data_IF_950772594667
#
_entry.id   IF_950772594667
#
_cell.length_a   1.000
_cell.length_b   1.000
_cell.length_c   1.000
_cell.angle_alpha   90.00
_cell.angle_beta   90.00
_cell.angle_gamma   90.00
#
_symmetry.space_group_name_H-M   'P 1'
#
loop_
_entity.id
_entity.type
_entity.pdbx_description
1 polymer ?
#
# COMPACT_ATOMS: atom_id res chain seq x y z
N UNK A 1 4.62 6.37 35.22
CA UNK A 1 5.54 6.70 34.65
C UNK A 1 5.88 7.20 32.89
N UNK A 2 6.30 8.47 32.74
CA UNK A 2 6.35 9.06 31.43
C UNK A 2 7.70 9.08 30.88
N UNK A 3 7.26 7.67 29.96
CA UNK A 3 8.45 7.17 29.25
C UNK A 3 9.35 8.34 28.07
N UNK A 4 10.24 8.97 28.17
CA UNK A 4 10.56 10.44 27.48
C UNK A 4 10.87 9.73 26.05
N UNK A 5 9.59 9.26 25.28
CA UNK A 5 9.39 8.61 24.19
C UNK A 5 8.56 9.54 23.22
N UNK A 6 9.59 10.10 21.81
CA UNK A 6 8.44 11.30 20.61
C UNK A 6 7.10 10.15 20.42
N UNK A 7 6.63 10.88 20.85
CA UNK A 7 4.75 9.82 20.40
C UNK A 7 4.23 10.78 19.15
N UNK A 8 3.28 10.52 18.51
CA UNK A 8 2.58 11.35 17.93
C UNK A 8 1.10 10.01 17.75
N UNK A 9 0.54 10.81 17.46
CA UNK A 9 -1.17 9.90 17.56
C UNK A 9 -1.76 10.58 16.53
N UNK A 10 -2.00 9.97 14.86
CA UNK A 10 -2.91 10.78 14.35
C UNK A 10 -4.40 9.79 13.78
N UNK A 11 -5.25 11.30 14.52
CA UNK A 11 -6.79 10.49 14.77
C UNK A 11 -7.07 10.17 13.05
N UNK A 12 -8.58 9.47 13.18
CA UNK A 12 -9.11 9.07 12.46
C UNK A 12 -9.36 10.16 11.35
N UNK A 13 -10.02 11.37 12.01
CA UNK A 13 -10.47 12.45 11.39
C UNK A 13 -9.25 13.40 10.09
N UNK A 14 -8.35 13.16 11.34
CA UNK A 14 -6.99 13.54 10.28
C UNK A 14 -6.43 12.90 9.24
N UNK A 15 -6.41 11.26 9.56
CA UNK A 15 -6.81 10.73 8.33
C UNK A 15 -7.59 10.27 7.02
N UNK A 16 -8.70 11.11 7.48
CA UNK A 16 -10.14 11.35 6.38
C UNK A 16 -9.92 12.34 5.61
N UNK A 17 -8.67 13.56 6.06
CA UNK A 17 -8.58 14.71 5.59
C UNK A 17 -6.96 14.46 4.22
N UNK A 18 -6.10 13.58 5.13
CA UNK A 18 -5.13 13.17 4.57
C UNK A 18 -4.76 12.35 3.82
N UNK A 19 -5.68 10.96 3.66
CA UNK A 19 -5.47 9.79 2.77
C UNK A 19 -6.24 9.80 1.67
N UNK A 20 -7.09 10.49 1.50
CA UNK A 20 -7.68 10.43 0.35
C UNK A 20 -7.11 9.06 -0.54
N UNK A 21 -6.82 8.91 -1.85
CA UNK A 21 -6.59 8.37 -2.89
C UNK A 21 -5.25 7.48 -2.21
N UNK A 22 -4.85 8.22 -1.28
CA UNK A 22 -3.20 7.23 -0.91
C UNK A 22 -3.00 6.26 0.06
N UNK A 23 -1.59 5.55 0.26
CA UNK A 23 -1.59 4.52 1.09
C UNK A 23 -1.56 5.23 2.65
N UNK A 24 -1.80 4.25 3.86
CA UNK A 24 -1.61 4.76 5.04
C UNK A 24 -0.40 5.34 5.45
N UNK A 25 0.83 5.18 5.05
CA UNK A 25 2.17 5.80 5.55
C UNK A 25 1.74 7.59 4.97
N UNK A 26 1.41 7.88 4.00
CA UNK A 26 1.26 9.10 3.59
C UNK A 26 0.82 9.87 5.02
N UNK A 27 -0.32 9.42 5.61
CA UNK A 27 -0.82 10.32 6.27
C UNK A 27 -0.24 10.64 7.67
N UNK A 28 1.11 10.51 7.97
CA UNK A 28 1.82 10.46 8.42
C UNK A 28 2.92 11.31 8.00
N UNK A 29 3.19 12.06 6.70
CA UNK A 29 3.93 12.99 6.25
C UNK A 29 3.82 14.06 6.98
N UNK A 30 3.00 14.48 8.00
CA UNK A 30 2.84 15.87 8.94
C UNK A 30 3.50 15.19 10.66
N UNK A 31 4.21 14.08 10.13
CA UNK A 31 4.60 13.94 11.79
C UNK A 31 6.14 13.86 11.63
N UNK A 32 6.65 14.58 12.62
CA UNK A 32 8.02 15.62 12.68
C UNK A 32 8.57 14.03 12.48
N UNK A 33 9.98 13.90 11.61
CA UNK A 33 10.73 12.97 11.68
C UNK A 33 10.44 11.71 11.04
N UNK A 34 8.89 11.83 10.16
CA UNK A 34 8.85 10.60 9.61
C UNK A 34 8.48 11.02 7.96
N UNK A 35 9.32 10.66 6.83
CA UNK A 35 8.83 10.67 5.26
C UNK A 35 8.25 9.62 4.92
N UNK A 36 7.40 9.71 4.14
CA UNK A 36 6.77 8.97 3.33
C UNK A 36 6.83 9.23 1.83
N UNK A 37 6.70 8.39 1.34
CA UNK A 37 6.80 8.66 -0.61
C UNK A 37 5.79 7.23 -0.85
N UNK A 38 5.12 8.24 -2.04
CA UNK A 38 4.25 7.24 -3.06
C UNK A 38 4.89 6.66 -4.13
N UNK A 39 5.66 5.24 -4.60
CA UNK A 39 6.47 5.48 -5.75
C UNK A 39 5.37 4.66 -6.68
N UNK A 40 6.35 4.38 -8.14
CA UNK A 40 4.97 4.21 -8.75
C UNK A 40 4.07 4.16 -9.38
N UNK A 41 3.72 5.39 -9.59
CA UNK A 41 2.94 5.98 -9.78
C UNK A 41 1.25 5.47 -9.62
N UNK A 42 1.58 5.07 -8.48
CA UNK A 42 -0.19 4.73 -8.49
C UNK A 42 -0.06 3.90 -6.93
N UNK A 43 -1.41 3.00 -6.86
CA UNK A 43 -1.73 2.37 -5.56
C UNK A 43 -0.40 1.23 -4.97
N UNK A 44 -0.19 1.75 -3.43
CA UNK A 44 0.49 0.11 -2.67
C UNK A 44 2.03 0.07 -2.77
N UNK A 45 2.44 1.69 -2.98
CA UNK A 45 3.78 1.09 -3.18
C UNK A 45 4.27 2.46 -1.94
N UNK A 46 3.69 2.78 -1.74
CA UNK A 46 4.49 3.82 -0.23
C UNK A 46 6.06 3.05 0.34
N UNK A 47 5.99 4.51 0.74
CA UNK A 47 7.29 3.79 1.31
C UNK A 47 7.84 4.87 2.45
N UNK A 48 7.90 4.44 3.75
CA UNK A 48 8.11 4.98 4.93
C UNK A 48 9.85 5.08 5.74
N UNK A 49 10.11 6.16 5.83
CA UNK A 49 11.33 6.12 6.65
C UNK A 49 11.06 6.99 7.78
N UNK A 50 11.65 6.84 9.38
CA UNK A 50 11.24 7.33 10.72
C UNK A 50 12.81 7.28 10.73
N UNK A 51 13.02 9.03 11.26
CA UNK A 51 14.22 8.91 11.47
C UNK A 51 15.58 8.84 10.67
N UNK A 52 15.16 8.75 9.29
CA UNK A 52 16.62 8.11 8.71
C UNK A 52 16.51 6.69 8.46
N UNK A 53 15.53 6.01 9.12
CA UNK A 53 15.61 4.84 8.92
C UNK A 53 14.29 4.16 7.84
N UNK A 54 14.60 2.96 7.21
CA UNK A 54 14.17 2.69 6.43
C UNK A 54 12.79 1.91 7.09
N UNK A 55 11.52 1.08 6.23
CA UNK A 55 10.51 0.26 6.84
C UNK A 55 10.95 -0.42 7.30
N UNK A 56 12.21 -1.54 7.17
CA UNK A 56 12.60 -2.31 7.47
C UNK A 56 12.77 -2.49 8.67
N UNK A 57 13.33 -1.08 9.58
CA UNK A 57 13.47 -0.93 10.77
C UNK A 57 12.41 -0.30 11.77
N UNK A 58 11.44 -0.58 11.18
CA UNK A 58 10.53 0.32 11.56
C UNK A 58 8.97 -0.80 11.82
N UNK A 59 8.60 -1.02 13.62
CA UNK A 59 7.96 -1.93 13.31
C UNK A 59 6.53 -1.78 13.17
N UNK A 60 5.49 -2.23 11.92
CA UNK A 60 4.92 -1.91 11.50
C UNK A 60 3.60 -3.41 12.08
N UNK A 61 2.16 -2.33 13.07
CA UNK A 61 1.71 -3.51 13.64
C UNK A 61 0.27 -2.97 12.94
N UNK A 62 -1.08 -3.87 12.71
CA UNK A 62 -2.46 -3.82 12.97
C UNK A 62 -3.05 -4.51 14.04
N UNK A 63 -3.58 -3.78 14.95
CA UNK A 63 -4.10 -4.40 16.01
C UNK A 63 -2.99 -4.80 17.13
N UNK A 64 -1.95 -4.28 17.27
CA UNK A 64 -0.76 -5.34 18.09
C UNK A 64 -0.08 -6.43 17.16
N UNK A 65 -0.82 -7.23 16.34
CA UNK A 65 -0.02 -7.90 15.06
C UNK A 65 1.15 -7.92 13.89
N UNK A 66 2.22 -7.66 14.12
CA UNK A 66 3.33 -7.05 13.26
C UNK A 66 2.90 -8.10 11.66
N UNK A 67 3.33 -6.65 10.83
CA UNK A 67 3.29 -6.78 9.26
C UNK A 67 4.23 -6.99 8.62
N UNK A 68 5.51 -6.45 9.16
CA UNK A 68 6.60 -6.29 8.58
C UNK A 68 7.10 -7.70 8.06
N UNK A 69 7.07 -8.00 6.84
CA UNK A 69 7.70 -9.46 5.87
C UNK A 69 9.03 -10.49 7.28
N UNK A 70 8.47 -11.19 7.19
CA UNK A 70 9.85 -11.94 7.94
C UNK A 70 11.00 -12.49 6.99
N UNK A 71 11.03 -12.38 5.74
CA UNK A 71 12.70 -12.79 4.99
C UNK A 71 13.03 -11.26 4.62
N UNK A 72 12.67 -10.36 4.23
CA UNK A 72 13.06 -9.03 4.20
C UNK A 72 12.77 -7.88 4.75
N UNK A 73 11.61 -7.85 6.34
CA UNK A 73 11.47 -6.74 7.03
C UNK A 73 10.57 -5.46 5.92
N UNK A 74 9.94 -5.85 4.88
CA UNK A 74 9.04 -5.05 4.26
C UNK A 74 8.13 -4.58 4.74
N UNK A 75 6.99 -4.02 4.36
CA UNK A 75 5.74 -3.80 4.56
C UNK A 75 5.39 -3.32 3.34
N UNK A 76 4.34 -3.85 2.81
CA UNK A 76 3.91 -4.56 1.20
C UNK A 76 2.75 -3.68 1.21
N UNK A 77 2.35 -1.86 1.23
CA UNK A 77 0.93 -1.48 1.34
C UNK A 77 -0.12 -1.70 0.91
N UNK A 78 0.07 -2.06 -0.52
CA UNK A 78 -1.17 -2.81 -1.34
C UNK A 78 -1.88 -3.90 -0.57
N UNK A 79 -0.86 -4.96 -0.03
CA UNK A 79 -1.91 -5.59 0.48
C UNK A 79 -2.88 -5.12 1.78
N UNK A 80 -2.73 -3.71 2.43
CA UNK A 80 -3.78 -2.92 2.98
C UNK A 80 -4.43 -1.69 2.01
N UNK A 81 -4.15 -1.70 1.53
CA UNK A 81 -4.87 -0.62 0.75
C UNK A 81 -6.93 -0.86 1.36
N UNK A 82 -6.94 0.62 1.20
CA UNK A 82 -8.49 0.76 1.98
C UNK A 82 -8.56 0.73 3.36
N UNK A 83 -7.49 -0.27 4.01
CA UNK A 83 -8.03 -0.22 5.24
C UNK A 83 -7.51 0.93 6.21
N UNK A 84 -7.31 1.56 5.47
CA UNK A 84 -7.43 3.37 6.16
C UNK A 84 -8.55 3.75 6.58
N UNK A 85 -9.66 3.55 5.77
CA UNK A 85 -11.09 4.06 5.73
C UNK A 85 -11.74 2.83 7.62
N UNK A 86 -10.86 1.76 8.00
CA UNK A 86 -11.74 1.04 8.87
C UNK A 86 -10.68 2.05 10.56
N UNK A 87 -9.50 2.23 9.99
CA UNK A 87 -8.60 2.76 11.30
C UNK A 87 -9.41 3.84 11.78
N UNK A 88 -9.19 3.83 13.34
CA UNK A 88 -9.76 4.62 14.38
C UNK A 88 -8.31 5.80 14.49
N UNK A 89 -7.10 5.21 14.34
CA UNK A 89 -5.84 6.15 14.89
C UNK A 89 -4.42 5.24 14.31
N UNK A 90 -3.43 5.98 14.21
CA UNK A 90 -2.51 5.64 14.02
C UNK A 90 -1.47 6.28 15.18
N UNK A 91 -1.02 5.23 15.75
CA UNK A 91 -0.07 5.71 16.99
C UNK A 91 1.30 5.48 16.54
N UNK A 92 2.32 6.53 16.78
CA UNK A 92 3.26 6.44 15.71
C UNK A 92 4.72 7.01 17.09
N UNK A 93 5.34 6.16 17.67
CA UNK A 93 6.27 5.76 18.35
C UNK A 93 7.41 5.78 17.62
N UNK A 94 8.44 7.30 17.64
CA UNK A 94 9.66 7.19 17.08
C UNK A 94 11.31 7.49 17.98
N UNK A 95 12.04 6.26 17.57
CA UNK A 95 13.32 5.59 17.99
C UNK A 95 12.45 4.37 18.73
N UNK A 96 13.58 4.30 19.23
CA UNK A 96 13.72 2.74 20.29
C UNK A 96 12.37 2.63 20.47
N UNK A 97 11.77 1.18 20.76
CA UNK A 97 10.58 1.38 21.44
C UNK A 97 11.14 0.74 22.90
N UNK A 98 10.18 1.58 23.55
CA UNK A 98 10.30 1.03 24.85
C UNK A 98 9.76 -0.93 25.60
N UNK A 99 9.17 -1.31 24.47
CA UNK A 99 8.66 -2.56 24.71
C UNK A 99 9.55 -3.29 23.59
N UNK A 100 10.16 -5.05 24.19
CA UNK A 100 10.94 -5.33 23.76
C UNK A 100 9.44 -6.41 22.72
N UNK A 101 9.89 -6.00 21.10
CA UNK A 101 9.46 -6.15 20.08
C UNK A 101 9.90 -7.77 19.05
N UNK A 102 9.48 -8.36 18.67
CA UNK A 102 9.97 -9.07 17.97
C UNK A 102 10.20 -8.58 16.44
N UNK A 103 9.49 -7.41 16.21
CA UNK A 103 10.24 -6.99 14.97
C UNK A 103 10.98 -5.84 15.52
N UNK A 104 12.10 -5.57 14.14
CA UNK A 104 12.98 -4.47 14.21
C UNK A 104 12.25 -3.32 14.42
N UNK A 105 13.15 -2.10 15.72
CA UNK A 105 12.07 -1.14 15.87
C UNK A 105 12.92 -0.20 15.69
N UNK A 106 14.20 -0.15 15.75
CA UNK A 106 15.28 1.01 15.58
C UNK A 106 14.72 2.31 15.63
N UNK A 107 13.89 2.79 13.97
CA UNK A 107 13.61 3.60 13.66
C UNK A 107 12.29 4.35 14.04
N UNK A 108 11.88 3.35 14.87
CA UNK A 108 10.19 4.01 15.74
C UNK A 108 9.42 2.22 15.17
N UNK A 109 8.12 3.10 16.36
CA UNK A 109 7.10 1.79 16.29
C UNK A 109 5.84 2.27 15.45
N UNK A 110 4.86 1.87 14.48
CA UNK A 110 3.66 2.25 14.42
C UNK A 110 2.69 1.49 13.98
N UNK A 111 1.67 1.64 14.87
CA UNK A 111 0.97 0.75 15.30
C UNK A 111 -0.95 1.49 14.14
N UNK A 112 -1.53 0.47 13.56
CA UNK A 112 -2.65 1.05 13.18
C UNK A 112 -3.67 0.26 13.93
N UNK A 113 -4.71 1.11 14.45
CA UNK A 113 -5.40 0.64 15.60
C UNK A 113 -7.22 1.11 14.86
N UNK A 114 -7.81 -0.40 14.99
CA UNK A 114 -9.48 -0.20 14.69
C UNK A 114 -9.94 -0.64 15.90
N UNK A 115 -9.96 -0.18 16.94
CA UNK A 115 -10.98 -0.15 18.34
C UNK A 115 -12.64 0.03 17.51
N UNK A 116 -13.21 -1.00 18.01
CA UNK A 116 -15.25 -0.77 17.66
C UNK A 116 -15.58 -0.21 18.83
N UNK A 117 -14.93 -0.43 19.98
CA UNK A 117 -15.53 0.25 21.22
C UNK A 117 -15.50 1.45 21.47
N UNK A 118 -14.14 1.90 20.78
CA UNK A 118 -14.09 3.64 20.84
C UNK A 118 -15.25 4.39 19.85
N UNK A 119 -15.79 3.48 18.87
CA UNK A 119 -16.76 4.15 17.95
C UNK A 119 -18.18 4.27 18.17
N UNK A 120 -18.71 5.59 18.27
CA UNK A 120 -19.94 5.79 18.40
C UNK A 120 -20.64 5.11 17.31
N UNK A 121 -22.06 4.64 17.59
CA UNK A 121 -22.94 4.55 16.69
C UNK A 121 -23.55 5.38 15.20
N UNK A 122 -23.43 4.44 14.58
CA UNK A 122 -23.60 4.85 13.14
C UNK A 122 -23.05 4.72 12.03
N UNK A 123 -23.44 4.92 10.68
CA UNK A 123 -22.79 4.49 9.63
C UNK A 123 -22.35 5.85 8.19
N UNK A 124 -21.29 5.45 7.26
CA UNK A 124 -20.95 6.16 6.11
C UNK A 124 -21.40 5.37 4.55
N UNK A 125 -21.48 5.74 4.44
CA UNK A 125 -20.91 5.96 2.77
C UNK A 125 -20.49 6.90 1.72
N UNK A 126 -19.46 6.52 2.04
CA UNK A 126 -18.40 8.13 0.92
C UNK A 126 -17.84 7.41 -0.30
N UNK A 127 -17.95 8.65 -1.06
CA UNK A 127 -17.43 8.39 -2.50
C UNK A 127 -16.59 9.34 -2.91
N UNK A 128 -15.49 8.91 -3.10
CA UNK A 128 -14.46 9.63 -3.60
C UNK A 128 -14.24 9.61 -5.13
N UNK A 129 -13.37 10.39 -5.69
CA UNK A 129 -13.02 10.45 -7.22
C UNK A 129 -12.07 11.78 -7.05
N UNK A 130 -11.22 11.64 -8.44
CA UNK A 130 -10.11 12.14 -8.42
C UNK A 130 -9.36 11.86 -9.46
N UNK A 131 -8.27 12.26 -9.99
CA UNK A 131 -7.51 12.05 -11.42
C UNK A 131 -6.76 10.52 -11.99
N UNK A 132 -7.25 10.53 -13.19
CA UNK A 132 -6.92 8.97 -13.28
C UNK A 132 -8.04 8.22 -13.67
N UNK A 133 -9.21 8.49 -13.18
CA UNK A 133 -10.53 7.65 -13.47
C UNK A 133 -10.59 7.31 -11.95
N UNK A 134 -9.56 7.82 -11.27
CA UNK A 134 -9.86 7.58 -9.51
C UNK A 134 -11.08 7.33 -9.37
N UNK A 135 -11.95 6.31 -8.66
CA UNK A 135 -13.18 6.28 -7.60
C UNK A 135 -12.89 5.40 -6.50
N UNK A 136 -13.35 5.94 -5.69
CA UNK A 136 -13.38 4.52 -4.33
C UNK A 136 -14.48 5.03 -3.47
N UNK A 137 -15.64 3.47 -3.62
CA UNK A 137 -16.52 3.81 -2.53
C UNK A 137 -16.26 3.19 -0.79
N UNK A 138 -16.47 3.44 -0.39
CA UNK A 138 -16.38 2.82 1.48
C UNK A 138 -17.75 3.55 1.74
N UNK A 139 -17.84 1.94 2.66
CA UNK A 139 -19.46 1.61 3.24
C UNK A 139 -18.84 1.26 4.80
N UNK A 140 -19.40 2.55 5.98
CA UNK A 140 -18.63 2.08 7.40
C UNK A 140 -19.84 1.68 8.38
N UNK A 141 -20.08 1.01 8.96
CA UNK A 141 -20.87 1.09 10.32
C UNK A 141 -20.36 0.67 11.67
N UNK A 142 -20.79 1.17 12.45
CA UNK A 142 -20.50 0.85 13.80
C UNK A 142 -21.90 0.57 14.72
N UNK A 143 -21.92 -0.29 15.90
CA UNK A 143 -23.00 -0.44 16.26
C UNK A 143 -22.81 0.70 17.81
N UNK A 144 -21.92 1.19 17.66
CA UNK A 144 -21.26 1.34 19.15
C UNK A 144 -21.38 0.37 20.05
N UNK A 145 -21.23 1.25 21.74
CA UNK A 145 -21.38 -0.10 22.62
C UNK A 145 -22.90 -0.28 22.98
N UNK A 146 -22.89 -2.04 22.90
CA UNK A 146 -24.20 -1.98 23.48
C UNK A 146 -24.47 -2.82 25.03
N UNK A 147 -25.37 -1.98 25.58
CA UNK A 147 -25.22 -2.76 26.82
C UNK A 147 -24.02 -2.78 27.82
N UNK A 148 -23.09 -2.15 27.86
CA UNK A 148 -21.94 -1.45 27.71
C UNK A 148 -20.94 -2.71 28.11
N UNK A 149 -21.11 -4.14 27.05
CA UNK A 149 -20.26 -4.72 26.50
C UNK A 149 -19.82 -5.16 25.18
N UNK A 150 -20.47 -5.07 23.97
CA UNK A 150 -20.82 -5.26 23.23
C UNK A 150 -20.39 -4.10 21.79
N UNK A 151 -19.44 -4.53 21.20
CA UNK A 151 -19.26 -3.29 20.00
C UNK A 151 -18.79 -4.34 18.84
N UNK A 152 -19.92 -4.05 17.31
CA UNK A 152 -19.42 -4.64 16.26
C UNK A 152 -19.17 -3.15 15.18
N UNK A 153 -18.28 -3.62 14.27
CA UNK A 153 -17.58 -2.44 13.09
C UNK A 153 -17.20 -3.21 12.21
N UNK A 154 -17.48 -2.66 10.75
CA UNK A 154 -17.69 -3.01 9.67
C UNK A 154 -17.23 -1.90 8.52
N UNK A 155 -16.30 -2.09 7.90
CA UNK A 155 -15.83 -1.63 7.02
C UNK A 155 -15.63 -2.21 5.67
N UNK A 156 -16.03 -1.76 4.31
CA UNK A 156 -15.74 -2.46 3.04
C UNK A 156 -15.65 -1.28 2.31
N UNK A 157 -14.74 -1.75 1.20
CA UNK A 157 -13.95 -0.62 0.20
C UNK A 157 -13.95 -1.09 -0.93
N UNK A 158 -14.47 -0.37 -1.96
CA UNK A 158 -13.89 -0.65 -3.73
C UNK A 158 -13.39 0.43 -3.95
N UNK A 159 -12.07 0.57 -5.21
CA UNK A 159 -10.93 1.43 -5.11
C UNK A 159 -10.84 0.51 -7.05
N UNK A 160 -11.16 1.69 -7.72
CA UNK A 160 -10.84 1.49 -8.83
C UNK A 160 -9.84 2.80 -9.42
N UNK A 161 -9.20 2.88 -10.42
CA UNK A 161 -8.66 3.81 -11.29
C UNK A 161 -7.31 3.68 -12.02
N UNK A 162 -7.65 4.13 -13.32
CA UNK A 162 -6.69 3.99 -14.91
C UNK A 162 -5.10 4.71 -13.97
N UNK A 163 -5.07 5.31 -12.96
CA UNK A 163 -3.93 5.62 -12.78
C UNK A 163 -3.19 7.20 -13.53
N UNK A 164 -2.32 7.86 -13.11
CA UNK A 164 -1.48 8.94 -13.54
C UNK A 164 -0.57 8.38 -14.55
N UNK A 165 0.13 7.14 -14.36
CA UNK A 165 1.35 6.52 -15.31
C UNK A 165 0.12 5.61 -16.32
N UNK A 166 0.65 5.45 -16.92
CA UNK A 166 0.10 4.52 -18.46
C UNK A 166 0.25 3.19 -17.67
N UNK A 167 -1.05 2.56 -17.98
CA UNK A 167 -1.15 1.50 -17.27
C UNK A 167 -0.58 0.79 -15.50
N UNK A 168 -0.58 1.67 -15.18
CA UNK A 168 -0.14 1.99 -13.50
C UNK A 168 -2.47 1.40 -12.86
N UNK A 169 -3.07 1.31 -13.27
CA UNK A 169 -4.49 0.81 -12.96
C UNK A 169 -4.27 0.28 -11.82
N UNK A 170 -5.18 0.24 -11.01
CA UNK A 170 -5.60 0.06 -9.58
C UNK A 170 -6.97 -0.57 -9.37
N UNK A 171 -7.41 -1.96 -9.18
CA UNK A 171 -8.38 -2.40 -8.58
C UNK A 171 -8.54 -3.06 -7.46
N UNK A 172 -9.07 -2.45 -6.59
CA UNK A 172 -9.02 -3.04 -5.28
C UNK A 172 -10.23 -3.16 -3.77
N UNK A 173 -10.01 -3.96 -3.44
CA UNK A 173 -11.31 -3.93 -2.73
C UNK A 173 -10.40 -3.85 -0.60
N UNK A 174 -11.46 -3.54 0.15
CA UNK A 174 -11.20 -3.82 1.47
C UNK A 174 -11.68 -4.60 2.39
N UNK A 175 -12.10 -5.59 3.43
CA UNK A 175 -12.97 -5.68 3.94
C UNK A 175 -12.38 -5.40 5.55
N UNK A 176 -12.86 -5.03 6.47
CA UNK A 176 -12.88 -5.29 7.78
C UNK A 176 -14.25 -5.74 8.88
N UNK A 177 -13.59 -6.06 9.65
CA UNK A 177 -14.93 -6.97 10.80
C UNK A 177 -14.10 -7.00 11.81
N UNK A 178 -14.61 -6.09 12.86
CA UNK A 178 -13.93 -6.06 14.08
C UNK A 178 -15.22 -6.23 14.90
N UNK A 179 -15.34 -7.09 16.51
CA UNK A 179 -15.73 -7.35 17.57
C UNK A 179 -15.59 -6.72 18.59
N UNK A 180 -15.85 -6.19 19.62
CA UNK A 180 -15.50 -5.65 21.33
C UNK A 180 -16.15 -6.65 22.18
N UNK A 181 -15.88 -7.33 23.45
CA UNK A 181 -16.83 -8.02 23.98
C UNK A 181 -15.85 -8.12 25.75
N UNK A 182 -16.84 -7.39 26.76
CA UNK A 182 -16.32 -6.71 27.98
C UNK A 182 -17.07 -7.91 28.95
N UNK A 183 -16.68 -9.24 28.85
CA UNK A 183 -16.67 -9.95 29.33
C UNK A 183 -17.56 -9.56 30.90
N UNK A 184 -16.17 -8.79 31.52
CA UNK A 184 -16.44 -8.23 33.22
C UNK A 184 -15.44 -7.16 33.08
N UNK A 185 -15.64 -6.33 34.56
CA UNK A 185 -14.30 -5.26 34.71
C UNK A 185 -12.95 -5.56 34.59
N UNK A 186 -12.61 -7.04 34.61
CA UNK A 186 -10.89 -7.59 34.16
C UNK A 186 -10.99 -7.97 32.88
N UNK A 187 -12.22 -8.42 32.58
CA UNK A 187 -11.73 -9.23 31.14
C UNK A 187 -12.62 -8.59 29.74
N UNK A 188 -11.62 -8.46 28.85
CA UNK A 188 -12.23 -7.73 27.42
C UNK A 188 -11.84 -8.60 26.08
N UNK A 189 -12.41 -9.25 25.19
CA UNK A 189 -11.70 -9.83 24.21
C UNK A 189 -12.15 -8.66 22.75
N UNK A 190 -11.03 -8.95 21.93
CA UNK A 190 -11.25 -8.08 20.89
C UNK A 190 -11.10 -8.88 19.58
N UNK A 191 -12.28 -9.22 18.46
CA UNK A 191 -11.67 -10.36 17.00
C UNK A 191 -12.12 -9.30 15.90
N UNK A 192 -10.69 -9.33 14.94
CA UNK A 192 -10.73 -8.62 13.90
C UNK A 192 -10.78 -9.78 12.93
N UNK A 193 -11.17 -9.35 11.73
CA UNK A 193 -10.91 -9.85 10.18
C UNK A 193 -11.08 -8.51 9.21
N UNK A 194 -9.56 -8.93 8.46
CA UNK A 194 -9.08 -7.95 7.48
C UNK A 194 -8.89 -8.05 6.50
N UNK A 195 -8.57 -7.45 5.18
CA UNK A 195 -8.05 -8.15 4.33
C UNK A 195 -8.56 -7.28 3.12
N UNK A 196 -7.07 -7.47 1.81
CA UNK A 196 -7.61 -6.02 0.91
C UNK A 196 -6.90 -6.86 -0.20
N UNK A 197 -7.82 -7.72 -0.86
CA UNK A 197 -7.77 -8.29 -2.26
C UNK A 197 -7.45 -6.97 -2.86
N UNK A 198 -6.13 -6.65 -3.80
CA UNK A 198 -6.04 -5.81 -4.84
C UNK A 198 -4.94 -6.83 -5.78
N UNK A 199 -5.57 -5.80 -6.67
CA UNK A 199 -5.01 -5.96 -8.61
C UNK A 199 -4.25 -5.00 -8.98
N UNK A 200 -2.94 -4.60 -9.49
CA UNK A 200 -2.81 -3.51 -10.06
C UNK A 200 -1.34 -3.30 -11.06
N UNK A 201 -1.28 -2.86 -11.68
CA UNK A 201 -0.67 -2.58 -12.85
C UNK A 201 1.01 -1.84 -11.93
N UNK A 202 1.97 -1.79 -12.41
CA UNK A 202 3.15 -1.52 -11.75
C UNK A 202 3.91 -0.74 -12.72
N UNK A 203 4.87 0.24 -12.05
CA UNK A 203 5.81 1.06 -12.73
C UNK A 203 6.89 0.51 -12.18
N UNK A 204 8.17 -0.22 -12.25
CA UNK A 204 8.70 -0.39 -10.80
C UNK A 204 10.14 0.02 -10.86
N UNK A 205 10.61 0.54 -11.93
CA UNK A 205 11.64 1.21 -12.68
C UNK A 205 12.17 2.30 -12.69
N UNK A 206 13.06 3.12 -11.42
CA UNK A 206 13.64 4.28 -12.01
C UNK A 206 14.07 4.59 -13.44
N UNK A 207 13.23 5.92 -14.18
CA UNK A 207 14.58 6.29 -15.34
C UNK A 207 14.75 7.56 -15.15
N UNK A 208 15.53 7.64 -16.14
CA UNK A 208 16.40 8.97 -16.37
C UNK A 208 14.92 10.42 -16.17
N UNK A 209 15.45 11.39 -15.23
CA UNK A 209 14.10 12.47 -15.49
C UNK A 209 14.02 12.85 -16.71
N UNK A 210 14.95 12.96 -17.92
CA UNK A 210 14.96 13.23 -19.39
C UNK A 210 14.00 12.52 -20.13
N UNK A 211 13.94 11.12 -19.72
CA UNK A 211 13.27 10.52 -20.17
C UNK A 211 11.39 10.90 -20.01
N UNK A 212 10.96 11.58 -18.99
CA UNK A 212 9.76 12.58 -18.19
C UNK A 212 9.92 13.37 -19.62
N UNK A 213 10.84 14.23 -19.52
CA UNK A 213 10.46 16.03 -19.50
C UNK A 213 11.99 16.35 -19.31
N UNK A 214 12.50 16.54 -20.25
CA UNK A 214 13.82 17.48 -20.83
C UNK A 214 13.98 19.17 -20.07
N UNK A 215 12.62 19.31 -20.24
CA UNK A 215 12.70 20.78 -19.67
C UNK A 215 13.06 20.71 -18.68
N UNK A 216 12.25 19.91 -17.69
CA UNK A 216 12.40 19.97 -15.64
C UNK A 216 13.78 19.39 -16.13
N UNK A 217 14.30 18.36 -16.62
CA UNK A 217 15.84 18.20 -16.40
C UNK A 217 16.61 19.16 -16.19
N UNK A 218 16.40 19.97 -17.63
CA UNK A 218 17.33 21.07 -17.65
C UNK A 218 17.65 22.52 -16.29
N UNK A 219 16.74 22.33 -15.99
CA UNK A 219 16.60 22.87 -14.84
C UNK A 219 17.30 22.65 -13.25
N UNK A 220 17.57 21.35 -13.51
CA UNK A 220 18.78 20.64 -12.90
C UNK A 220 20.02 21.57 -12.98
N UNK A 221 20.09 21.94 -11.58
CA UNK A 221 22.03 21.99 -11.79
C UNK A 221 22.74 21.41 -11.85
N UNK A 222 23.70 21.15 -12.91
CA UNK A 222 24.74 20.60 -12.64
C UNK A 222 24.23 19.22 -13.72
N UNK A 223 23.42 19.10 -14.10
CA UNK A 223 23.01 18.10 -14.99
C UNK A 223 22.95 17.93 -16.15
N UNK A 224 23.51 17.13 -16.80
CA UNK A 224 23.78 16.85 -18.00
C UNK A 224 22.32 16.25 -19.03
N UNK A 225 21.73 17.11 -19.66
CA UNK A 225 20.42 16.81 -20.34
C UNK A 225 21.07 16.18 -21.38
N UNK A 226 21.95 16.08 -21.78
CA UNK A 226 22.59 15.44 -23.34
C UNK A 226 23.14 14.21 -23.30
N UNK A 227 23.72 13.84 -22.27
CA UNK A 227 23.78 12.33 -21.80
C UNK A 227 23.81 11.28 -20.50
N UNK A 228 24.24 10.52 -20.20
CA UNK A 228 24.50 9.69 -19.31
C UNK A 228 25.82 9.83 -19.07
N UNK A 229 26.23 9.16 -17.81
CA UNK A 229 27.44 9.68 -17.26
C UNK A 229 28.28 7.75 -18.28
N UNK A 230 27.96 7.35 -19.19
CA UNK A 230 28.58 6.39 -20.00
C UNK A 230 28.77 7.19 -21.18
N UNK A 231 28.28 8.45 -21.23
CA UNK A 231 27.93 9.46 -22.98
C UNK A 231 27.41 8.98 -23.76
N UNK A 232 26.61 7.99 -23.24
CA UNK A 232 25.39 7.49 -24.33
C UNK A 232 24.40 8.64 -24.44
N UNK A 233 23.90 8.66 -25.39
CA UNK A 233 22.76 10.07 -25.98
C UNK A 233 21.43 9.61 -25.02
N UNK A 234 20.53 10.31 -24.31
CA UNK A 234 19.70 10.30 -23.73
C UNK A 234 18.59 10.15 -25.27
N UNK A 235 17.37 8.81 -24.92
CA UNK A 235 16.77 8.58 -25.93
C UNK A 235 15.27 10.12 -25.69
N UNK A 236 15.01 9.99 -26.98
CA UNK A 236 13.64 10.58 -26.76
C UNK A 236 12.93 11.24 -25.93
N UNK A 237 12.20 12.30 -25.34
CA UNK A 237 11.34 12.34 -24.16
C UNK A 237 10.14 11.45 -24.91
N UNK A 238 9.99 10.36 -23.27
CA UNK A 238 8.32 9.63 -23.76
C UNK A 238 7.61 10.22 -23.34
N UNK A 239 7.31 11.62 -22.34
CA UNK A 239 6.68 11.76 -21.24
C UNK A 239 6.18 11.60 -20.21
N UNK A 240 5.47 12.56 -19.36
CA UNK A 240 4.70 12.39 -17.74
C UNK A 240 4.64 10.98 -17.27
N UNK A 241 4.04 10.65 -18.69
CA UNK A 241 2.67 9.35 -18.17
C UNK A 241 3.48 7.84 -18.46
N UNK A 242 4.83 8.18 -19.30
CA UNK A 242 5.40 7.34 -19.87
C UNK A 242 5.66 5.81 -18.61
N UNK A 243 5.40 4.83 -19.07
CA UNK A 243 5.83 3.75 -18.40
C UNK A 243 6.84 2.78 -19.08
N UNK A 244 7.30 1.99 -18.55
CA UNK A 244 8.60 1.24 -19.06
C UNK A 244 8.10 -0.28 -19.48
N UNK A 245 7.77 -0.61 -18.65
CA UNK A 245 6.71 -1.99 -18.42
C UNK A 245 5.07 -2.59 -19.63
N UNK A 246 4.73 -1.24 -20.59
CA UNK A 246 3.95 -1.11 -21.47
C UNK A 246 4.49 -0.45 -22.57
N UNK A 247 3.75 -0.66 -23.87
CA UNK A 247 4.28 -0.16 -24.65
C UNK A 247 3.31 -0.62 -26.10
N UNK A 248 3.14 -0.16 -27.25
CA UNK A 248 2.44 -0.63 -28.24
C UNK A 248 3.37 -1.65 -28.74
N UNK A 249 3.02 -2.98 -28.97
CA UNK A 249 4.01 -3.61 -29.95
C UNK A 249 3.55 -3.70 -31.47
N UNK A 250 4.59 -3.92 -32.02
CA UNK A 250 4.91 -3.69 -33.62
C UNK A 250 3.78 -4.76 -34.00
N UNK A 251 3.04 -3.68 -34.67
CA UNK A 251 1.72 -4.83 -35.51
C UNK A 251 1.89 -5.58 -36.86
N UNK A 252 3.31 -5.87 -36.74
CA UNK A 252 4.27 -7.32 -38.03
C UNK A 252 4.21 -8.42 -36.75
N UNK A 253 3.93 -8.26 -35.46
CA UNK A 253 4.18 -9.56 -34.45
C UNK A 253 3.28 -10.16 -34.57
N UNK A 254 3.53 -11.66 -34.77
CA UNK A 254 2.00 -12.25 -34.92
C UNK A 254 1.92 -13.26 -33.68
N UNK A 255 3.12 -12.98 -32.70
CA UNK A 255 2.99 -14.04 -31.28
C UNK A 255 1.88 -13.49 -30.23
N UNK A 256 1.72 -14.61 -29.52
CA UNK A 256 0.77 -14.19 -28.27
C UNK A 256 1.37 -14.14 -26.54
N UNK A 257 1.31 -14.04 -26.05
CA UNK A 257 1.14 -13.41 -24.63
C UNK A 257 0.33 -14.59 -24.57
N UNK A 258 0.71 -15.42 -23.09
CA UNK A 258 0.15 -16.51 -22.34
C UNK A 258 0.17 -15.67 -21.46
N UNK A 259 -0.74 -15.45 -20.52
CA UNK A 259 -1.47 -15.03 -19.11
C UNK A 259 -1.93 -16.41 -18.06
N UNK A 260 -1.07 -16.26 -16.95
CA UNK A 260 -1.94 -17.15 -15.75
C UNK A 260 -2.06 -16.38 -14.92
N UNK A 261 -3.19 -15.42 -14.88
CA UNK A 261 -4.24 -14.72 -13.48
C UNK A 261 -5.23 -15.28 -14.01
N UNK A 262 -6.26 -15.78 -12.85
CA UNK A 262 -7.41 -16.10 -12.81
C UNK A 262 -7.39 -17.08 -14.23
N UNK A 263 -6.91 -17.96 -14.18
CA UNK A 263 -6.80 -19.33 -15.37
C UNK A 263 -6.02 -18.77 -16.51
N UNK A 264 -5.11 -19.79 -17.30
CA UNK A 264 -4.55 -20.01 -18.05
C UNK A 264 -5.48 -19.22 -19.59
N UNK A 265 -4.78 -18.09 -20.26
CA UNK A 265 -5.43 -17.70 -21.43
C UNK A 265 -4.11 -17.02 -22.32
N UNK A 266 -5.14 -16.88 -23.38
CA UNK A 266 -3.24 -16.49 -24.58
C UNK A 266 -3.81 -15.44 -25.23
N UNK A 267 -3.47 -14.26 -25.22
CA UNK A 267 -3.71 -13.13 -26.05
C UNK A 267 -2.82 -12.71 -27.35
N UNK A 268 -3.20 -11.90 -27.92
CA UNK A 268 -2.47 -11.37 -29.10
C UNK A 268 -1.81 -9.94 -28.49
N UNK A 269 -0.19 -10.04 -28.76
CA UNK A 269 0.77 -8.99 -27.91
C UNK A 269 0.15 -7.43 -28.23
N UNK A 270 -0.41 -7.62 -30.12
CA UNK A 270 -0.86 -6.02 -30.12
C UNK A 270 -1.79 -5.66 -29.68
N UNK A 271 -2.51 -6.18 -28.77
CA UNK A 271 -3.85 -6.10 -29.03
C UNK A 271 -3.67 -4.62 -27.61
N UNK A 272 -4.94 -3.18 -28.44
CA UNK A 272 -4.31 -2.18 -27.14
C UNK A 272 -5.32 -2.46 -25.56
N UNK A 273 -5.91 -3.46 -25.63
CA UNK A 273 -6.27 -4.18 -24.27
C UNK A 273 -5.23 -4.83 -23.88
N UNK A 274 -3.73 -5.24 -24.09
CA UNK A 274 -2.95 -5.82 -23.40
C UNK A 274 -2.45 -5.19 -21.79
N UNK A 275 -2.12 -6.01 -21.19
CA UNK A 275 -1.77 -5.75 -19.81
C UNK A 275 -0.55 -5.19 -19.92
N UNK A 276 0.04 -4.32 -18.90
CA UNK A 276 1.03 -3.77 -18.48
C UNK A 276 1.51 -5.45 -18.30
N UNK A 277 2.98 -5.21 -18.57
CA UNK A 277 4.16 -6.60 -18.36
C UNK A 277 4.20 -6.64 -16.94
N UNK A 278 3.77 -5.77 -15.84
CA UNK A 278 4.32 -5.89 -15.02
C UNK A 278 3.01 -5.51 -14.15
N UNK A 279 2.28 -6.63 -13.64
CA UNK A 279 0.82 -6.50 -12.91
C UNK A 279 1.41 -7.47 -11.36
N UNK A 280 0.61 -6.65 -10.40
CA UNK A 280 0.45 -7.56 -9.43
C UNK A 280 -0.80 -7.70 -8.48
N UNK A 281 -0.64 -8.48 -7.91
CA UNK A 281 -2.45 -9.06 -7.00
C UNK A 281 -1.65 -9.95 -6.32
N UNK A 282 -2.79 -9.56 -4.96
CA UNK A 282 -2.22 -10.50 -3.92
C UNK A 282 -3.79 -10.31 -2.63
N UNK A 283 -3.52 -10.98 -1.57
CA UNK A 283 -4.52 -11.39 -0.71
C UNK A 283 -4.32 -11.39 0.00
N UNK A 284 -3.97 -10.95 1.59
CA UNK A 284 -3.25 -11.49 2.57
C UNK A 284 -4.17 -11.10 3.61
N UNK A 285 -5.02 -12.36 4.09
CA UNK A 285 -6.43 -11.73 4.97
C UNK A 285 -5.31 -12.29 6.53
N UNK A 286 -5.89 -11.03 7.49
CA UNK A 286 -5.49 -11.16 8.77
C UNK A 286 -6.92 -11.53 9.80
N UNK A 287 -6.89 -12.67 10.48
CA UNK A 287 -7.58 -12.81 11.71
C UNK A 287 -7.12 -12.83 13.16
N UNK A 288 -7.27 -11.98 13.61
CA UNK A 288 -6.51 -12.03 15.42
C UNK A 288 -7.97 -11.70 16.44
N UNK A 289 -7.63 -12.01 17.65
CA UNK A 289 -7.77 -12.35 18.84
C UNK A 289 -7.35 -11.82 19.99
N UNK A 290 -7.16 -10.73 20.02
CA UNK A 290 -6.98 -9.91 21.56
C UNK A 290 -7.66 -10.00 22.76
N UNK A 291 -6.98 -10.70 24.15
CA UNK A 291 -7.40 -10.72 25.27
C UNK A 291 -6.61 -9.81 26.44
N UNK A 292 -7.73 -8.84 26.90
CA UNK A 292 -7.07 -7.99 27.63
C UNK A 292 -7.35 -8.60 29.41
N UNK A 293 -6.72 -8.82 30.01
CA UNK A 293 -6.71 -9.33 31.62
C UNK A 293 -6.62 -8.50 32.50
N UNK A 294 -6.77 -7.40 32.86
CA UNK A 294 -6.52 -6.81 34.72
C UNK A 294 -6.55 -7.94 35.44
N UNK A 295 -4.98 -8.20 35.88
CA UNK A 295 -5.29 -9.04 37.24
C UNK A 295 -5.39 -7.98 38.53
N UNK A 296 -4.40 -6.91 38.61
CA UNK A 296 -5.06 -6.00 39.96
C UNK A 296 -4.54 -4.79 39.23
N UNK A 297 -4.53 -3.75 39.93
CA UNK A 297 -4.10 -2.41 40.00
C UNK A 297 -2.69 -2.04 39.17
N UNK A 298 -1.86 -2.41 39.51
CA UNK A 298 -0.36 -2.49 38.92
C UNK A 298 -0.12 -4.14 37.72
N UNK A 299 -1.23 -5.06 37.41
CA UNK A 299 -0.78 -5.72 36.72
C UNK A 299 -1.62 -6.05 35.93
N UNK A 300 -1.37 -5.91 34.21
CA UNK A 300 -2.48 -6.38 33.33
C UNK A 300 -1.76 -7.26 32.55
N UNK A 301 -2.11 -8.10 32.05
CA UNK A 301 -1.91 -8.96 30.72
C UNK A 301 -2.24 -8.67 29.21
N UNK A 302 -1.97 -8.71 28.25
CA UNK A 302 -2.56 -8.50 26.94
C UNK A 302 -2.31 -10.06 25.98
N UNK A 303 -2.78 -10.88 25.20
CA UNK A 303 -2.52 -12.06 25.12
C UNK A 303 -3.38 -11.43 23.11
N UNK A 304 -2.56 -11.36 22.46
CA UNK A 304 -2.69 -11.69 20.78
C UNK A 304 -2.46 -12.82 20.20
N UNK A 305 -3.60 -13.84 19.87
CA UNK A 305 -3.59 -14.73 18.88
C UNK A 305 -4.27 -14.62 17.19
N UNK A 306 -3.30 -14.78 16.51
CA UNK A 306 -3.69 -14.45 15.21
C UNK A 306 -3.17 -15.47 14.14
N UNK A 307 -3.97 -15.64 12.93
CA UNK A 307 -3.80 -16.01 11.87
C UNK A 307 -3.63 -15.26 10.61
N UNK A 308 -2.92 -15.50 9.52
CA UNK A 308 -2.29 -15.07 8.60
C UNK A 308 -2.34 -15.59 7.32
N UNK A 309 -3.10 -15.66 6.48
CA UNK A 309 -2.69 -16.49 4.83
C UNK A 309 -2.03 -15.18 3.88
N UNK A 310 -1.54 -15.88 2.71
CA UNK A 310 -1.03 -15.11 1.14
C UNK A 310 -1.46 -15.85 0.18
N UNK A 311 -1.86 -15.24 -0.90
CA UNK A 311 -2.58 -15.44 -2.24
C UNK A 311 -1.88 -14.37 -3.10
N UNK A 312 -0.88 -15.07 -3.80
CA UNK A 312 -0.85 -13.90 -5.38
C UNK A 312 0.09 -13.98 -5.80
N UNK A 313 0.53 -12.45 -6.74
CA UNK A 313 1.17 -13.22 -7.91
C UNK A 313 1.86 -11.31 -8.74
N UNK A 314 2.47 -11.82 -9.52
CA UNK A 314 2.80 -10.49 -10.76
C UNK A 314 2.61 -11.27 -11.99
N UNK A 315 2.77 -10.82 -13.15
CA UNK A 315 3.30 -11.03 -14.45
C UNK A 315 4.85 -10.41 -14.43
N UNK A 316 5.66 -10.89 -15.18
CA UNK A 316 6.77 -10.81 -15.65
C UNK A 316 7.25 -11.11 -17.27
N UNK A 317 8.14 -10.13 -17.53
CA UNK A 317 8.54 -10.48 -19.09
C UNK A 317 9.27 -12.16 -18.75
N UNK A 318 8.77 -12.58 -19.75
CA UNK A 318 9.61 -14.25 -20.19
C UNK A 318 10.57 -13.63 -21.34
N UNK A 319 11.88 -14.41 -20.68
CA UNK A 319 12.80 -14.12 -22.00
C UNK A 319 13.08 -12.01 -22.06
N UNK A 320 13.42 -11.80 -23.15
CA UNK A 320 14.15 -10.57 -23.37
C UNK A 320 13.01 -9.51 -24.30
N UNK A 321 12.90 -8.82 -24.15
CA UNK A 321 12.15 -7.59 -24.69
C UNK A 321 13.26 -6.61 -25.39
N UNK A 322 13.12 -5.94 -26.68
CA UNK A 322 14.18 -5.08 -27.43
C UNK A 322 13.06 -4.06 -27.30
N UNK A 323 13.73 -2.66 -27.28
CA UNK A 323 12.74 -1.59 -27.43
C UNK A 323 13.65 -1.55 -28.65
N UNK A 324 12.48 -0.98 -29.76
CA UNK A 324 12.81 -0.32 -31.06
C UNK A 324 13.57 1.21 -31.18
N UNK A 325 14.86 1.25 -31.65
CA UNK A 325 15.04 2.87 -31.70
C UNK A 325 14.37 3.83 -32.40
N UNK A 326 13.82 3.34 -33.49
CA UNK A 326 12.89 3.97 -34.71
C UNK A 326 11.27 4.24 -34.67
N UNK A 327 11.05 3.41 -33.16
CA UNK A 327 8.97 4.02 -33.41
C UNK A 327 9.32 5.20 -32.40
N UNK A 328 8.47 5.90 -32.79
CA UNK A 328 8.36 7.19 -31.92
C UNK A 328 7.35 6.89 -30.55
N UNK A 329 6.93 6.09 -30.66
CA UNK A 329 5.64 5.40 -29.65
C UNK A 329 5.87 4.58 -28.50
N UNK A 330 7.47 4.14 -28.06
CA UNK A 330 7.62 3.11 -27.31
C UNK A 330 6.97 1.90 -27.55
N UNK A 331 7.29 1.77 -28.90
CA UNK A 331 6.43 0.08 -29.46
C UNK A 331 7.85 -0.93 -28.84
N UNK A 332 7.47 -2.25 -28.11
CA UNK A 332 8.43 -3.27 -27.99
C UNK A 332 8.45 -4.05 -28.65
N UNK A 333 9.81 -4.61 -28.55
CA UNK A 333 9.46 -5.61 -29.73
C UNK A 333 9.95 -7.04 -28.96
N UNK A 334 9.20 -7.86 -28.85
CA UNK A 334 9.57 -9.80 -28.65
C UNK A 334 10.84 -10.05 -28.81
N UNK A 335 11.79 -9.96 -28.58
CA UNK A 335 13.15 -11.06 -29.12
C UNK A 335 12.15 -12.44 -28.63
N UNK A 336 12.54 -13.49 -30.32
CA UNK A 336 12.32 -14.53 -30.20
C UNK A 336 12.54 -15.51 -29.27
N UNK A 337 11.90 -16.33 -28.62
CA UNK A 337 11.92 -17.14 -27.91
C UNK A 337 13.43 -18.09 -28.19
#
# INVERSE_FOLDING_TARGET
EKTPVAYTNVSKQEMEVRLASQDIPMALNTTPSVYATQQGGGAGDARINVRGFNQRNVAVMINGVPQNDMENGWVYWSNWDGVGDATQSIQMQRGLSAVNLATPSIGGTMNIITDPAAMSRGGSLKQEAGSGTFLKTSFNYNTGLIADKFAFSTTLVKKTGEGIIDKAWTDAYAYYFGSSYQMNDANRFELYAIGAPQRHGQNLYKQNITTYSQELAGEIEGYDVTSNSSGEKFETEAGRTFNQNWGAVDPSYTGKQYWYMYGARTVERHDPNFLNERENFFHKPLVNLNHYLTLSDAMRLSSVLYWSGGSGGGTGTYGSVSRAPAIPDNAWYASSP
#
